data_IF_522514328032
#
_entry.id   IF_522514328032
#
_cell.length_a   1.000
_cell.length_b   1.000
_cell.length_c   1.000
_cell.angle_alpha   90.00
_cell.angle_beta   90.00
_cell.angle_gamma   90.00
#
_symmetry.space_group_name_H-M   'P 1'
#
loop_
_entity.id
_entity.type
_entity.pdbx_description
1 polymer ?
#
# COMPACT_ATOMS: atom_id res chain seq x y z
N UNK A 1 24.72 -10.16 6.60
CA UNK A 1 23.50 -10.65 6.15
C UNK A 1 23.26 -12.05 6.13
N UNK A 2 22.43 -12.89 5.72
CA UNK A 2 21.96 -14.50 5.49
C UNK A 2 20.17 -14.19 5.00
N UNK A 3 20.04 -15.62 4.42
CA UNK A 3 18.92 -16.07 3.83
C UNK A 3 18.36 -17.48 5.01
N UNK A 4 16.96 -17.45 4.69
CA UNK A 4 16.97 -18.67 5.65
C UNK A 4 15.33 -18.83 4.37
N UNK A 5 14.65 -20.17 4.34
CA UNK A 5 13.75 -20.11 3.57
C UNK A 5 13.45 -21.58 4.04
N UNK A 6 12.61 -22.64 4.26
CA UNK A 6 12.09 -23.71 4.66
C UNK A 6 12.31 -24.99 3.37
N UNK A 7 12.70 -24.08 2.13
CA UNK A 7 13.39 -25.04 1.41
C UNK A 7 14.66 -24.19 1.16
N UNK A 8 15.22 -25.47 1.30
CA UNK A 8 17.11 -25.36 1.53
C UNK A 8 17.77 -25.17 0.09
N UNK A 9 17.08 -25.84 -0.90
CA UNK A 9 17.66 -25.38 -2.51
C UNK A 9 17.02 -23.84 -3.05
N UNK A 10 16.15 -23.58 -2.43
CA UNK A 10 15.85 -22.53 -2.84
C UNK A 10 16.64 -20.76 -1.82
N UNK A 11 17.12 -21.38 -0.51
CA UNK A 11 17.49 -20.85 0.43
C UNK A 11 19.09 -20.84 -0.23
N UNK A 12 19.54 -22.09 -0.90
CA UNK A 12 20.72 -21.70 -1.25
C UNK A 12 21.04 -21.45 -2.81
N UNK A 13 19.97 -21.17 -3.52
CA UNK A 13 19.84 -20.63 -4.76
C UNK A 13 20.12 -18.69 -4.30
N UNK A 14 19.48 -18.21 -3.61
CA UNK A 14 18.90 -16.79 -2.76
C UNK A 14 20.70 -16.50 -2.36
N UNK A 15 21.00 -17.11 -2.02
CA UNK A 15 22.09 -17.35 -0.95
C UNK A 15 23.51 -17.11 -1.87
N UNK A 16 23.71 -17.52 -3.08
CA UNK A 16 24.44 -17.78 -4.15
C UNK A 16 24.41 -16.28 -4.92
N UNK A 17 23.43 -16.44 -5.20
CA UNK A 17 23.03 -14.94 -6.54
C UNK A 17 23.28 -13.73 -5.60
N UNK A 18 22.83 -13.19 -4.43
CA UNK A 18 23.49 -11.90 -3.36
C UNK A 18 24.64 -12.23 -2.56
N UNK A 19 25.39 -13.73 -3.12
CA UNK A 19 26.69 -13.45 -1.94
C UNK A 19 26.56 -13.41 -0.06
N UNK A 20 25.20 -14.22 0.04
CA UNK A 20 25.25 -13.96 1.58
C UNK A 20 25.32 -15.80 2.00
N UNK A 21 24.85 -15.86 3.62
CA UNK A 21 24.82 -17.36 3.70
C UNK A 21 23.50 -17.96 4.25
N UNK A 22 23.12 -18.96 3.27
CA UNK A 22 21.94 -19.77 3.80
C UNK A 22 21.92 -20.20 5.39
N UNK A 23 20.54 -20.22 6.31
CA UNK A 23 20.45 -20.78 7.25
C UNK A 23 18.91 -21.20 7.66
N UNK A 24 19.48 -21.94 8.47
CA UNK A 24 17.70 -22.24 9.28
C UNK A 24 17.10 -21.24 9.81
N UNK A 25 15.72 -20.58 9.75
CA UNK A 25 15.15 -19.60 10.20
C UNK A 25 15.43 -19.14 11.66
N UNK A 26 15.35 -20.22 12.49
CA UNK A 26 15.53 -20.63 13.81
C UNK A 26 17.32 -19.97 14.33
N UNK A 27 18.05 -20.60 13.31
CA UNK A 27 19.56 -20.00 13.49
C UNK A 27 19.66 -18.51 13.40
N UNK A 28 19.13 -17.97 11.93
CA UNK A 28 18.94 -16.54 11.87
C UNK A 28 18.16 -15.53 13.19
N UNK A 29 17.15 -16.28 13.72
CA UNK A 29 16.51 -15.59 14.88
C UNK A 29 17.91 -15.27 16.09
N UNK A 30 18.32 -16.60 16.06
CA UNK A 30 19.25 -16.60 17.29
C UNK A 30 20.78 -15.36 17.49
N UNK A 31 20.88 -15.40 15.68
CA UNK A 31 21.94 -14.38 15.46
C UNK A 31 22.15 -13.24 16.55
N UNK A 32 23.02 -13.14 17.39
CA UNK A 32 23.02 -11.60 18.03
C UNK A 32 23.41 -10.01 16.96
N UNK A 33 24.30 -10.58 15.71
CA UNK A 33 23.97 -9.87 14.50
C UNK A 33 23.52 -9.18 13.59
N UNK A 34 22.12 -9.90 13.59
CA UNK A 34 21.06 -9.81 13.46
C UNK A 34 20.14 -8.81 13.77
N UNK A 35 20.02 -7.51 13.34
CA UNK A 35 19.31 -6.60 13.78
C UNK A 35 18.14 -6.55 13.16
N UNK A 36 17.96 -6.41 12.08
CA UNK A 36 16.71 -6.60 11.03
C UNK A 36 16.13 -8.07 10.41
N UNK A 37 14.81 -8.05 10.23
CA UNK A 37 14.31 -9.33 9.89
C UNK A 37 13.41 -9.01 8.84
N UNK A 38 13.96 -9.33 7.62
CA UNK A 38 12.90 -9.64 6.67
C UNK A 38 12.27 -10.20 6.38
N UNK A 39 10.43 -10.55 6.14
CA UNK A 39 9.67 -11.37 5.99
C UNK A 39 8.94 -11.19 4.98
N UNK A 40 9.22 -12.05 3.62
CA UNK A 40 8.96 -12.23 2.36
C UNK A 40 8.12 -13.73 1.99
N UNK A 41 7.46 -14.38 2.93
CA UNK A 41 7.24 -15.94 3.02
C UNK A 41 5.62 -15.39 2.56
N UNK A 42 4.70 -16.69 2.52
CA UNK A 42 3.39 -16.73 2.15
C UNK A 42 2.93 -15.80 3.03
N UNK A 43 1.48 -15.61 3.74
CA UNK A 43 0.85 -14.94 3.95
C UNK A 43 1.04 -15.27 5.57
N UNK A 44 0.33 -16.17 5.76
CA UNK A 44 0.30 -17.21 7.20
C UNK A 44 1.09 -17.40 7.29
N UNK A 45 2.47 -17.09 7.21
CA UNK A 45 3.00 -17.26 8.18
C UNK A 45 4.30 -15.74 8.53
N UNK A 46 3.00 -15.08 8.04
CA UNK A 46 3.88 -13.03 8.22
C UNK A 46 4.02 -13.26 10.25
N UNK A 47 2.70 -13.15 10.92
CA UNK A 47 2.59 -13.06 12.43
C UNK A 47 3.59 -13.84 13.11
N UNK A 48 3.29 -14.76 12.82
CA UNK A 48 4.31 -15.80 13.61
C UNK A 48 6.10 -15.36 13.39
N UNK A 49 6.36 -15.26 12.12
CA UNK A 49 7.90 -15.16 12.09
C UNK A 49 8.21 -13.78 12.90
N UNK A 50 7.12 -12.35 12.67
CA UNK A 50 7.34 -11.25 13.11
C UNK A 50 7.15 -11.17 15.02
N UNK A 51 6.21 -11.81 15.00
CA UNK A 51 6.46 -12.36 16.70
C UNK A 51 7.73 -12.90 17.32
N UNK A 52 7.98 -14.22 16.57
CA UNK A 52 9.32 -14.53 17.20
C UNK A 52 10.88 -13.67 17.09
N UNK A 53 10.77 -12.74 15.60
CA UNK A 53 12.09 -11.72 15.68
C UNK A 53 11.42 -10.69 16.51
N UNK A 54 10.52 -10.05 17.38
CA UNK A 54 10.17 -8.90 17.80
C UNK A 54 11.17 -9.54 19.79
N UNK A 55 10.15 -10.68 19.96
CA UNK A 55 10.04 -11.64 21.12
C UNK A 55 11.98 -11.49 21.22
N UNK A 56 12.53 -11.19 20.15
CA UNK A 56 14.20 -11.81 20.41
C UNK A 56 14.44 -10.62 19.94
N UNK A 57 14.22 -9.63 20.15
CA UNK A 57 14.87 -8.49 19.96
C UNK A 57 15.12 -7.76 18.88
N UNK A 58 14.44 -8.25 17.64
CA UNK A 58 14.79 -7.61 16.11
C UNK A 58 13.64 -6.74 15.94
N UNK A 59 14.24 -5.98 14.82
CA UNK A 59 13.17 -4.49 14.30
C UNK A 59 12.76 -5.83 13.09
N UNK A 60 11.65 -5.76 12.57
CA UNK A 60 10.60 -6.47 11.69
C UNK A 60 10.40 -5.53 10.29
N UNK A 61 10.72 -5.74 8.89
CA UNK A 61 10.45 -5.49 7.81
C UNK A 61 9.50 -6.35 7.44
N UNK A 62 8.37 -6.26 7.19
CA UNK A 62 7.27 -7.54 7.07
C UNK A 62 6.71 -7.44 5.67
N UNK A 63 6.22 -8.40 4.60
CA UNK A 63 5.37 -8.00 3.19
C UNK A 63 3.90 -8.42 3.96
N UNK A 64 3.42 -7.41 3.32
CA UNK A 64 2.32 -7.46 3.55
C UNK A 64 1.14 -8.90 3.20
N UNK A 65 0.21 -9.18 3.41
CA UNK A 65 -0.30 -8.57 4.76
C UNK A 65 0.09 -8.80 5.98
N UNK A 66 -0.02 -7.89 7.24
CA UNK A 66 0.65 -8.22 8.58
C UNK A 66 0.17 -9.70 9.05
N UNK A 67 -1.06 -9.81 8.82
CA UNK A 67 -1.45 -11.37 8.96
C UNK A 67 -2.73 -12.00 8.08
N UNK A 68 -2.99 -13.15 8.58
CA UNK A 68 -4.29 -13.36 7.73
C UNK A 68 -5.70 -13.50 8.29
N UNK A 69 -5.52 -13.38 9.99
CA UNK A 69 -6.71 -13.32 10.77
C UNK A 69 -6.16 -12.36 11.68
N UNK A 70 -7.54 -11.76 12.30
CA UNK A 70 -7.31 -10.45 13.28
C UNK A 70 -6.68 -10.60 14.48
N UNK A 71 -7.37 -11.77 15.11
CA UNK A 71 -6.28 -12.18 16.24
C UNK A 71 -4.71 -12.36 16.53
N UNK A 72 -4.57 -12.89 15.00
CA UNK A 72 -2.57 -13.03 15.46
C UNK A 72 -1.97 -11.80 14.65
N UNK A 73 -2.71 -10.85 13.98
CA UNK A 73 -2.47 -9.19 13.95
C UNK A 73 -2.53 -8.70 15.20
N UNK A 74 -3.80 -8.76 15.83
CA UNK A 74 -3.43 -8.33 17.53
C UNK A 74 -2.26 -8.50 18.18
N UNK A 75 -2.13 -10.04 18.52
CA UNK A 75 -0.95 -10.12 18.88
C UNK A 75 0.37 -9.16 18.59
N UNK A 76 0.42 -9.65 17.31
CA UNK A 76 1.68 -8.67 16.86
C UNK A 76 1.65 -7.47 17.42
N UNK A 77 0.70 -6.57 17.38
CA UNK A 77 0.39 -5.21 17.80
C UNK A 77 0.87 -5.12 19.05
N UNK A 78 0.10 -5.95 19.76
CA UNK A 78 0.99 -5.82 21.32
C UNK A 78 2.36 -6.24 21.66
N UNK A 79 2.74 -7.04 20.96
CA UNK A 79 4.18 -7.45 21.06
C UNK A 79 5.31 -6.11 20.56
N UNK A 80 4.65 -5.50 19.78
CA UNK A 80 4.97 -4.36 18.86
C UNK A 80 5.48 -3.26 19.99
N UNK A 81 3.92 -2.86 20.82
CA UNK A 81 4.11 -1.86 21.60
C UNK A 81 4.70 -1.86 22.78
N UNK A 82 4.69 -3.63 23.21
CA UNK A 82 5.63 -3.90 24.67
C UNK A 82 6.51 -4.22 24.11
N UNK A 83 7.29 -4.36 23.25
CA UNK A 83 9.05 -4.43 23.55
C UNK A 83 9.12 -2.84 23.00
N UNK A 84 8.70 -1.88 22.86
CA UNK A 84 9.06 -0.58 23.03
C UNK A 84 10.49 -0.23 21.90
N UNK A 85 11.21 -1.26 21.64
CA UNK A 85 12.97 -0.62 21.31
C UNK A 85 12.70 -0.92 19.89
N UNK A 86 11.96 -1.87 19.70
CA UNK A 86 11.57 -3.01 18.27
C UNK A 86 10.95 -2.16 17.63
N UNK A 87 11.10 -1.97 16.29
CA UNK A 87 10.64 -1.27 15.45
C UNK A 87 10.14 -2.60 14.44
N UNK A 88 8.68 -2.40 13.89
CA UNK A 88 8.26 -3.14 12.76
C UNK A 88 7.03 -2.09 11.81
N UNK A 89 7.24 -2.81 10.49
CA UNK A 89 6.48 -1.93 9.68
C UNK A 89 6.34 -2.78 8.30
N UNK A 90 5.30 -2.82 7.91
CA UNK A 90 4.66 -3.68 6.48
C UNK A 90 4.57 -2.80 5.56
N UNK A 91 4.99 -3.46 4.36
CA UNK A 91 5.35 -3.29 3.46
C UNK A 91 4.27 -2.91 2.24
N UNK A 92 3.83 -1.38 2.57
CA UNK A 92 2.83 -1.07 1.51
C UNK A 92 3.28 0.02 1.02
N UNK A 93 4.11 -0.43 -0.78
CA UNK A 93 4.91 0.33 -1.59
C UNK A 93 4.11 1.65 -1.95
N UNK A 94 2.65 1.52 -1.94
CA UNK A 94 1.65 2.70 -2.51
C UNK A 94 2.13 4.00 -1.40
N UNK A 95 2.12 4.28 -0.26
CA UNK A 95 2.43 5.09 0.77
C UNK A 95 3.98 5.88 0.13
N UNK A 96 4.60 4.85 -0.60
CA UNK A 96 5.74 5.08 -1.13
C UNK A 96 6.28 5.56 -2.63
N UNK A 97 4.83 5.62 -3.22
CA UNK A 97 5.07 5.99 -4.51
C UNK A 97 4.87 7.56 -4.97
N UNK A 98 6.02 8.02 -5.05
CA UNK A 98 6.30 9.44 -5.47
C UNK A 98 4.79 10.17 -6.05
N UNK A 99 4.02 9.81 -6.62
CA UNK A 99 3.15 10.47 -7.53
C UNK A 99 1.58 10.54 -5.82
N UNK A 100 1.29 9.44 -5.21
CA UNK A 100 0.59 9.46 -4.26
C UNK A 100 1.48 10.34 -3.01
N UNK A 101 2.88 10.45 -2.82
CA UNK A 101 3.25 10.98 -1.81
C UNK A 101 3.14 13.31 -2.34
N UNK A 102 2.78 13.26 -3.59
CA UNK A 102 2.79 14.18 -4.51
C UNK A 102 1.16 14.78 -4.27
N UNK A 103 0.60 13.57 -4.01
CA UNK A 103 -1.34 13.60 -4.13
C UNK A 103 -1.22 14.37 -2.84
N UNK A 104 -0.38 13.51 -1.19
CA UNK A 104 -0.35 14.22 -0.22
C UNK A 104 -0.13 15.44 0.67
N UNK A 105 1.01 15.58 -0.62
CA UNK A 105 1.34 17.51 -0.23
C UNK A 105 0.27 18.24 -0.77
N UNK A 106 -0.54 18.19 -1.57
CA UNK A 106 -1.47 18.48 -2.18
C UNK A 106 -2.85 19.03 -1.32
N UNK A 107 -2.91 17.66 -0.46
CA UNK A 107 -3.75 18.09 0.20
C UNK A 107 -3.76 18.59 1.58
N UNK A 108 -2.09 18.44 1.93
CA UNK A 108 -1.66 19.31 2.65
C UNK A 108 -2.05 20.94 2.57
N UNK A 109 -1.66 21.34 1.67
CA UNK A 109 -1.15 22.32 0.86
C UNK A 109 -2.26 23.50 0.69
N UNK A 110 -3.72 22.31 -0.09
CA UNK A 110 -4.56 23.34 -0.88
C UNK A 110 -5.81 22.70 -0.63
N UNK A 111 -6.11 20.90 -1.04
CA UNK A 111 -7.10 20.35 -1.22
C UNK A 111 -8.30 19.47 0.01
N UNK A 112 -7.22 19.59 1.35
CA UNK A 112 -7.71 18.51 2.31
C UNK A 112 -8.13 17.04 2.06
N UNK A 113 -8.54 16.49 2.42
CA UNK A 113 -8.95 14.92 1.87
C UNK A 113 -9.97 15.27 0.98
N UNK A 114 -10.04 13.96 0.00
CA UNK A 114 -10.45 13.52 -0.83
C UNK A 114 -11.90 13.08 -0.41
N UNK A 115 -12.73 13.33 -1.06
CA UNK A 115 -14.54 12.94 -0.42
C UNK A 115 -14.48 11.73 -1.42
N UNK A 116 -14.21 11.52 -2.43
CA UNK A 116 -14.09 9.81 -2.67
C UNK A 116 -12.90 9.48 -3.13
N UNK A 117 -12.47 7.95 -2.65
CA UNK A 117 -11.78 6.97 -3.52
C UNK A 117 -12.36 6.25 -4.05
N UNK A 118 -12.02 6.06 -5.72
CA UNK A 118 -12.43 4.97 -6.72
C UNK A 118 -11.04 4.00 -7.03
N UNK A 119 -11.22 2.82 -6.69
CA UNK A 119 -10.33 2.11 -7.46
C UNK A 119 -10.75 1.04 -8.36
N UNK A 120 -10.44 0.61 -9.74
CA UNK A 120 -10.61 -0.04 -10.59
C UNK A 120 -9.09 -0.80 -10.94
N UNK A 121 -8.39 -2.33 -10.59
CA UNK A 121 -7.47 -2.78 -10.76
C UNK A 121 -8.10 -4.13 -11.35
N UNK A 122 -8.30 -3.95 -12.57
CA UNK A 122 -8.19 -5.24 -13.63
C UNK A 122 -7.09 -5.86 -14.42
N UNK A 123 -6.63 -6.30 -13.45
CA UNK A 123 -5.12 -7.69 -13.36
C UNK A 123 -5.53 -8.88 -13.98
N UNK A 124 -3.90 -9.47 -14.38
CA UNK A 124 -3.95 -10.84 -15.18
C UNK A 124 -3.57 -11.37 -13.67
N UNK A 125 -3.65 -12.99 -13.56
CA UNK A 125 -3.37 -13.35 -12.19
C UNK A 125 -1.96 -14.18 -12.56
N UNK A 126 -1.23 -13.59 -13.61
CA UNK A 126 -0.04 -13.70 -14.07
C UNK A 126 0.63 -15.47 -14.30
N UNK A 127 -0.61 -15.99 -14.84
CA UNK A 127 -0.76 -17.18 -15.14
C UNK A 127 -0.82 -18.58 -13.70
N UNK A 128 -0.40 -17.98 -12.29
CA UNK A 128 -0.44 -18.88 -11.53
C UNK A 128 -1.08 -20.24 -11.41
N UNK A 129 -0.51 -21.50 -11.19
CA UNK A 129 -1.09 -22.85 -11.13
C UNK A 129 -2.24 -22.52 -9.94
N UNK A 130 -3.08 -23.35 -10.81
CA UNK A 130 -4.59 -23.12 -9.63
C UNK A 130 -4.12 -24.06 -8.06
N UNK A 131 -3.52 -24.85 -8.05
CA UNK A 131 -2.73 -25.28 -6.50
C UNK A 131 -1.65 -24.12 -6.06
N UNK A 132 -1.39 -23.14 -6.62
CA UNK A 132 -0.55 -22.22 -6.10
C UNK A 132 -1.10 -21.48 -4.83
N UNK A 133 -0.34 -21.49 -3.84
CA UNK A 133 -1.21 -20.75 -2.61
C UNK A 133 -1.52 -19.51 -2.67
N UNK A 134 -1.83 -18.83 -3.64
CA UNK A 134 -2.41 -17.48 -3.47
C UNK A 134 -3.72 -17.43 -3.91
N UNK A 135 -4.27 -18.92 -4.56
CA UNK A 135 -5.77 -19.24 -4.34
C UNK A 135 -6.04 -19.92 -3.09
N UNK A 136 -5.52 -20.29 -2.44
CA UNK A 136 -5.38 -20.93 -1.27
C UNK A 136 -5.83 -20.60 0.14
N UNK A 137 -7.09 -20.02 0.44
CA UNK A 137 -7.60 -18.53 1.64
C UNK A 137 -6.99 -19.33 2.64
N UNK A 138 -6.69 -20.11 3.26
CA UNK A 138 -6.03 -20.21 4.32
C UNK A 138 -4.91 -20.19 4.54
N UNK A 139 -3.74 -20.09 3.53
CA UNK A 139 -2.27 -19.02 3.61
C UNK A 139 -2.32 -17.81 2.84
N UNK A 140 -2.99 -17.61 1.89
CA UNK A 140 -2.82 -16.17 1.20
C UNK A 140 -4.10 -14.85 2.08
N UNK A 141 -4.77 -15.48 2.98
CA UNK A 141 -6.22 -15.03 3.01
C UNK A 141 -7.82 -14.50 2.25
N UNK A 142 -7.22 -14.74 1.06
CA UNK A 142 -8.38 -14.67 -0.02
C UNK A 142 -7.48 -13.41 -0.83
N UNK A 143 -8.38 -12.83 -1.98
CA UNK A 143 -8.30 -11.25 -2.13
C UNK A 143 -8.30 -10.21 -2.00
N UNK A 144 -9.32 -10.30 -1.07
CA UNK A 144 -9.33 -8.59 0.02
C UNK A 144 -7.75 -8.70 0.63
N UNK A 145 -7.45 -9.67 1.19
CA UNK A 145 -6.97 -9.74 2.82
C UNK A 145 -5.36 -10.21 1.84
N UNK A 146 -4.75 -10.62 0.76
CA UNK A 146 -3.85 -10.93 -0.38
C UNK A 146 -3.83 -9.78 -0.71
N UNK A 147 -4.18 -9.25 -1.57
CA UNK A 147 -3.89 -7.90 -2.54
C UNK A 147 -4.89 -6.77 -1.94
N UNK A 148 -6.19 -6.74 -1.70
CA UNK A 148 -6.94 -5.74 -1.60
C UNK A 148 -6.31 -4.58 -0.15
N UNK A 149 -5.61 -5.28 0.61
CA UNK A 149 -5.17 -4.47 1.85
C UNK A 149 -3.90 -3.24 1.12
N UNK A 150 -3.59 -3.45 -0.14
CA UNK A 150 -2.89 -2.52 -0.53
C UNK A 150 -3.22 -1.08 -0.66
N UNK A 151 -4.87 -1.42 -1.17
CA UNK A 151 -5.71 -0.54 -1.53
C UNK A 151 -6.57 0.05 -0.38
N UNK A 152 -6.58 -0.70 0.20
CA UNK A 152 -7.64 -0.01 1.59
C UNK A 152 -6.44 0.49 2.44
N UNK A 153 -5.52 0.18 2.65
CA UNK A 153 -4.17 0.85 3.25
C UNK A 153 -4.35 2.39 2.86
N UNK A 154 -4.13 2.58 1.15
CA UNK A 154 -3.35 3.73 0.59
C UNK A 154 -4.83 4.38 1.05
N UNK A 155 -6.52 4.04 0.62
CA UNK A 155 -7.62 4.86 0.98
C UNK A 155 -7.48 5.40 1.89
N UNK A 156 -7.84 4.73 2.96
CA UNK A 156 -7.61 5.19 4.63
C UNK A 156 -6.65 6.16 4.64
N UNK A 157 -5.21 5.82 4.50
CA UNK A 157 -4.40 7.15 4.25
C UNK A 157 -4.64 8.69 3.53
N UNK A 158 -5.44 8.59 2.35
CA UNK A 158 -5.80 9.55 1.86
C UNK A 158 -6.66 10.38 2.31
N UNK A 159 -8.13 9.30 2.40
CA UNK A 159 -9.02 9.64 3.45
C UNK A 159 -8.83 10.19 4.34
N UNK A 160 -7.99 10.35 5.23
CA UNK A 160 -7.32 10.22 6.14
C UNK A 160 -8.10 9.63 7.57
N UNK A 161 -9.47 8.66 7.16
CA UNK A 161 -9.69 7.77 8.35
C UNK A 161 -9.73 6.22 7.66
N UNK A 162 -10.32 5.30 9.21
CA UNK A 162 -11.40 4.15 8.53
C UNK A 162 -12.38 4.29 8.11
N UNK A 163 -12.68 3.10 7.54
CA UNK A 163 -14.71 2.72 7.25
C UNK A 163 -15.03 2.93 8.52
N UNK A 164 -16.23 3.16 8.54
CA UNK A 164 -17.41 2.76 9.55
C UNK A 164 -18.13 1.36 8.54
N UNK A 165 -18.08 0.97 7.50
CA UNK A 165 -18.98 0.42 6.99
C UNK A 165 -18.70 -0.24 5.53
N UNK A 166 -18.43 -1.62 5.39
CA UNK A 166 -18.01 -2.14 3.77
C UNK A 166 -19.61 -2.56 3.53
N UNK A 167 -19.49 -2.81 2.36
CA UNK A 167 -20.37 -3.97 1.87
C UNK A 167 -19.82 -4.56 0.23
N UNK A 168 -19.63 -5.60 0.08
CA UNK A 168 -18.86 -6.28 -0.80
C UNK A 168 -19.75 -7.36 -1.55
N UNK A 169 -19.08 -7.91 -2.34
CA UNK A 169 -19.56 -9.01 -3.77
C UNK A 169 -18.06 -9.76 -3.95
N UNK A 170 -17.97 -11.16 -4.18
CA UNK A 170 -17.18 -11.79 -4.98
C UNK A 170 -17.72 -12.74 -5.61
N UNK A 171 -16.64 -12.88 -6.86
CA UNK A 171 -16.87 -13.88 -8.22
C UNK A 171 -16.17 -14.94 -7.98
N UNK A 172 -15.97 -15.71 -8.33
CA UNK A 172 -14.86 -16.79 -8.62
C UNK A 172 -15.69 -17.60 -9.97
N UNK A 173 -14.17 -18.18 -10.47
CA UNK A 173 -13.72 -18.75 -11.48
C UNK A 173 -15.31 -20.10 -11.77
N UNK A 174 -15.11 -20.49 -12.62
CA UNK A 174 -15.98 -22.12 -12.54
C UNK A 174 -15.68 -23.17 -11.86
N UNK A 175 -13.96 -23.05 -11.66
CA UNK A 175 -12.97 -24.15 -10.62
C UNK A 175 -13.13 -23.80 -9.24
N UNK A 176 -13.96 -23.15 -8.84
CA UNK A 176 -13.92 -21.99 -7.48
C UNK A 176 -13.15 -21.27 -6.87
N UNK A 177 -12.12 -20.60 -7.89
CA UNK A 177 -11.17 -19.86 -6.73
C UNK A 177 -12.00 -18.86 -7.44
N UNK A 178 -12.13 -18.01 -5.95
CA UNK A 178 -12.54 -16.26 -6.26
C UNK A 178 -11.12 -14.84 -6.83
N UNK A 179 -11.68 -14.92 -7.49
CA UNK A 179 -10.94 -13.70 -8.24
C UNK A 179 -11.02 -12.00 -9.03
N UNK A 180 -12.45 -12.10 -8.14
CA UNK A 180 -12.85 -10.60 -8.30
C UNK A 180 -13.48 -10.34 -7.14
N UNK A 181 -13.74 -8.98 -6.77
CA UNK A 181 -13.67 -8.59 -5.19
C UNK A 181 -14.61 -7.51 -6.00
N UNK A 182 -16.00 -6.65 -5.48
CA UNK A 182 -16.35 -5.61 -5.65
C UNK A 182 -16.63 -5.61 -4.56
N UNK A 183 -16.18 -3.69 -3.96
CA UNK A 183 -16.15 -3.30 -2.55
C UNK A 183 -17.04 -1.60 -2.19
N UNK A 184 -17.79 -1.94 -1.93
CA UNK A 184 -17.99 -0.21 -1.42
C UNK A 184 -17.46 0.19 0.42
N UNK A 185 -17.30 1.45 0.16
CA UNK A 185 -17.16 1.43 1.76
C UNK A 185 -17.41 2.91 2.19
N UNK A 186 -18.20 3.35 3.60
CA UNK A 186 -18.39 4.48 3.99
C UNK A 186 -17.70 4.95 5.00
N UNK A 187 -16.72 6.34 4.71
CA UNK A 187 -16.33 6.56 6.07
C UNK A 187 -16.95 8.09 6.81
N UNK A 188 -16.25 8.68 8.21
CA UNK A 188 -16.34 9.30 8.91
C UNK A 188 -16.40 10.43 7.67
N UNK A 189 -17.64 11.59 8.02
CA UNK A 189 -17.65 12.46 7.19
C UNK A 189 -18.16 12.55 6.17
N UNK A 190 -18.87 11.38 5.86
CA UNK A 190 -19.46 11.31 4.27
C UNK A 190 -18.67 11.20 3.01
N UNK A 191 -17.42 10.81 3.67
CA UNK A 191 -16.40 10.58 2.59
C UNK A 191 -16.61 8.90 2.26
N UNK A 192 -16.40 8.48 0.63
CA UNK A 192 -16.83 7.14 -0.03
C UNK A 192 -15.60 6.14 -0.38
N UNK A 193 -15.30 5.23 -0.61
CA UNK A 193 -14.56 4.48 -0.93
C UNK A 193 -15.20 3.50 -2.21
N UNK A 194 -14.52 3.18 -3.29
CA UNK A 194 -15.23 1.93 -3.96
C UNK A 194 -13.55 1.30 -4.89
N UNK A 195 -14.07 -0.24 -4.89
CA UNK A 195 -13.08 -1.32 -5.01
C UNK A 195 -13.66 -2.26 -6.19
N UNK A 196 -13.28 -1.87 -7.56
CA UNK A 196 -12.91 -3.35 -8.37
C UNK A 196 -12.27 -4.02 -8.38
N UNK A 197 -12.06 -5.14 -7.70
CA UNK A 197 -10.87 -5.69 -8.33
C UNK A 197 -10.57 -7.09 -8.57
N UNK A 198 -9.95 -7.60 -10.12
CA UNK A 198 -10.21 -8.72 -10.57
C UNK A 198 -9.05 -9.14 -11.03
N UNK A 199 -8.40 -10.37 -10.67
CA UNK A 199 -7.15 -11.40 -11.53
C UNK A 199 -8.01 -12.02 -12.76
N UNK A 200 -8.86 -11.75 -12.87
CA UNK A 200 -9.45 -12.08 -14.16
C UNK A 200 -9.28 -11.98 -16.06
N UNK A 201 -8.53 -11.15 -16.06
CA UNK A 201 -8.11 -10.67 -17.43
C UNK A 201 -6.66 -11.45 -17.74
N UNK A 202 -7.06 -11.47 -19.59
CA UNK A 202 -5.71 -11.80 -19.79
C UNK A 202 -4.68 -10.95 -19.85
N UNK A 203 -3.21 -11.68 -19.84
CA UNK A 203 -2.18 -11.11 -19.64
C UNK A 203 -2.30 -9.57 -21.00
N UNK A 204 -1.61 -8.79 -20.60
CA UNK A 204 -1.29 -7.25 -21.59
C UNK A 204 -2.85 -6.72 -21.84
N UNK A 205 -3.84 -7.12 -21.55
CA UNK A 205 -5.35 -6.36 -21.20
C UNK A 205 -6.14 -6.19 -19.42
N UNK A 206 -4.58 -5.60 -18.82
CA UNK A 206 -4.69 -5.06 -17.54
C UNK A 206 -4.92 -3.52 -17.76
N UNK A 207 -5.93 -3.20 -16.90
CA UNK A 207 -6.69 -1.82 -16.76
C UNK A 207 -6.82 -1.58 -15.36
N UNK A 208 -5.73 -0.33 -15.16
CA UNK A 208 -5.56 -0.25 -13.76
C UNK A 208 -5.29 1.21 -13.43
N UNK A 209 -5.97 1.79 -12.43
CA UNK A 209 -6.26 3.26 -11.92
C UNK A 209 -6.79 3.64 -10.67
N UNK A 210 -6.23 4.52 -10.12
CA UNK A 210 -7.54 4.89 -8.91
C UNK A 210 -7.57 6.25 -9.12
N UNK A 211 -8.85 6.34 -9.11
CA UNK A 211 -9.24 8.30 -9.01
C UNK A 211 -9.65 8.58 -7.79
N UNK A 212 -9.32 9.86 -7.50
CA UNK A 212 -9.54 10.73 -6.61
C UNK A 212 -10.56 12.28 -6.73
N UNK A 213 -11.67 12.65 -6.24
CA UNK A 213 -12.86 13.50 -6.17
C UNK A 213 -12.79 14.26 -5.08
N UNK A 214 -12.59 15.65 -5.23
CA UNK A 214 -12.62 16.93 -3.80
C UNK A 214 -14.02 17.37 -4.52
N UNK A 215 -14.91 16.97 -5.35
CA UNK A 215 -16.14 17.16 -5.33
C UNK A 215 -16.39 18.57 -6.67
N UNK A 216 -16.34 19.99 -6.24
CA UNK A 216 -15.80 20.64 -7.15
C UNK A 216 -14.90 21.92 -7.02
N UNK A 217 -13.92 20.95 -5.88
CA UNK A 217 -12.29 21.79 -5.92
C UNK A 217 -11.38 21.01 -6.88
N UNK A 218 -11.42 19.97 -7.62
CA UNK A 218 -10.61 18.98 -8.07
C UNK A 218 -10.52 17.46 -8.35
N UNK A 219 -10.42 16.74 -9.49
CA UNK A 219 -10.69 15.59 -9.48
C UNK A 219 -9.53 15.20 -10.02
N UNK A 220 -9.08 13.60 -10.01
CA UNK A 220 -7.65 12.79 -10.36
C UNK A 220 -7.80 11.48 -10.50
N UNK A 221 -6.90 11.49 -12.12
CA UNK A 221 -6.14 10.22 -11.52
C UNK A 221 -5.34 9.87 -11.55
N UNK A 222 -4.61 8.42 -10.84
CA UNK A 222 -3.37 7.89 -11.13
C UNK A 222 -3.52 6.25 -11.97
N UNK A 223 -2.55 6.33 -12.78
CA UNK A 223 -2.77 5.25 -13.63
C UNK A 223 -1.45 3.97 -13.54
N UNK A 224 -1.90 3.10 -13.11
CA UNK A 224 -1.45 2.20 -12.79
C UNK A 224 -1.43 1.52 -11.27
N UNK A 225 -1.24 -0.39 -10.82
CA UNK A 225 -1.64 -0.36 -9.83
C UNK A 225 -0.62 0.11 -8.50
N UNK A 226 0.88 0.37 -9.54
CA UNK A 226 1.79 1.10 -8.88
C UNK A 226 1.89 2.25 -9.84
N UNK A 227 1.77 3.54 -9.66
CA UNK A 227 1.18 4.37 -10.47
C UNK A 227 2.48 5.04 -11.03
N UNK A 228 2.63 5.48 -12.38
CA UNK A 228 3.99 6.23 -12.75
C UNK A 228 3.22 7.31 -13.76
N UNK A 229 1.81 7.16 -13.51
CA UNK A 229 1.36 9.02 -14.15
C UNK A 229 -0.02 9.14 -13.21
N UNK A 230 -0.01 10.42 -13.02
CA UNK A 230 -0.99 11.33 -12.29
C UNK A 230 -1.30 12.24 -13.30
N UNK A 231 -2.92 12.62 -13.41
CA UNK A 231 -3.75 13.57 -13.98
C UNK A 231 -4.28 14.02 -12.84
N UNK A 232 -4.28 15.21 -12.58
CA UNK A 232 -5.40 16.18 -11.92
C UNK A 232 -5.77 17.52 -11.81
N UNK A 233 -7.24 17.68 -12.27
CA UNK A 233 -7.61 19.10 -12.45
C UNK A 233 -7.95 19.78 -10.84
N UNK A 234 -7.07 20.74 -10.73
CA UNK A 234 -7.44 21.31 -9.80
C UNK A 234 -7.98 23.12 -10.26
N UNK A 235 -9.74 23.39 -9.18
CA UNK A 235 -9.61 24.73 -9.14
C UNK A 235 -10.00 25.49 -7.86
N UNK A 236 -9.28 26.45 -7.91
CA UNK A 236 -8.73 27.31 -7.05
C UNK A 236 -8.94 29.12 -7.18
N UNK A 237 -8.55 29.01 -6.04
CA UNK A 237 -8.43 31.16 -6.24
C UNK A 237 -6.90 31.44 -6.27
N UNK A 238 -6.64 32.44 -6.05
CA UNK A 238 -5.01 32.94 -5.32
C UNK A 238 -3.75 32.61 -5.03
N UNK A 239 -4.83 32.40 -4.02
CA UNK A 239 -3.90 31.77 -2.55
C UNK A 239 -3.50 30.32 -3.14
N UNK A 240 -4.64 29.73 -3.53
CA UNK A 240 -4.30 28.38 -3.99
C UNK A 240 -3.49 27.91 -4.84
N UNK A 241 -3.90 28.97 -6.36
CA UNK A 241 -2.68 28.64 -7.20
C UNK A 241 -1.22 28.92 -6.90
N UNK A 242 -1.28 30.30 -6.05
CA UNK A 242 0.04 30.14 -5.49
C UNK A 242 0.83 29.11 -4.31
N UNK A 243 0.18 28.46 -3.99
CA UNK A 243 0.77 26.96 -3.34
C UNK A 243 0.97 26.14 -4.20
N UNK A 244 -0.15 26.00 -5.39
CA UNK A 244 0.37 24.98 -6.16
C UNK A 244 1.85 24.87 -7.24
N UNK A 245 1.85 26.15 -7.41
CA UNK A 245 2.98 26.90 -8.08
C UNK A 245 4.15 26.66 -7.29
N UNK A 246 4.29 27.08 -5.68
CA UNK A 246 4.99 26.90 -4.94
C UNK A 246 5.67 25.57 -5.03
N UNK A 247 4.71 24.74 -4.80
CA UNK A 247 4.70 23.24 -4.34
C UNK A 247 5.69 22.54 -5.31
N UNK A 248 5.11 22.87 -7.38
CA UNK A 248 5.65 21.92 -8.25
C UNK A 248 6.92 22.57 -9.10
N UNK A 249 7.03 24.18 -8.07
CA UNK A 249 8.57 24.67 -8.94
C UNK A 249 9.53 23.87 -8.84
N UNK A 250 9.89 23.55 -7.61
CA UNK A 250 10.93 22.08 -7.39
C UNK A 250 10.41 20.53 -7.20
N UNK A 251 10.29 20.23 -8.45
CA UNK A 251 9.47 19.13 -8.96
C UNK A 251 10.60 18.09 -8.37
N UNK A 252 11.78 18.05 -7.89
CA UNK A 252 12.62 17.09 -7.02
C UNK A 252 11.90 16.53 -5.59
N UNK A 253 11.60 18.36 -5.12
CA UNK A 253 11.18 18.64 -3.86
C UNK A 253 9.50 17.53 -3.99
N UNK A 254 8.86 18.02 -4.76
CA UNK A 254 7.39 17.59 -5.15
C UNK A 254 7.35 15.74 -5.29
N UNK A 255 8.08 15.36 -5.82
CA UNK A 255 8.11 14.12 -5.78
C UNK A 255 9.15 13.15 -4.98
N UNK A 256 9.84 13.85 -4.22
CA UNK A 256 10.89 13.38 -2.94
C UNK A 256 9.99 12.19 -1.66
N UNK A 257 10.45 11.44 -1.75
CA UNK A 257 9.78 10.23 -1.07
C UNK A 257 11.33 9.64 -0.41
N UNK A 258 11.37 10.01 1.07
CA UNK A 258 12.62 9.29 1.87
C UNK A 258 12.73 7.95 1.39
N UNK A 259 13.99 7.52 1.20
CA UNK A 259 15.04 6.75 0.76
C UNK A 259 14.41 6.07 -0.71
N UNK A 260 13.56 6.48 -1.84
CA UNK A 260 13.67 6.45 -2.85
C UNK A 260 14.46 7.17 -3.82
N UNK A 261 14.97 6.62 -4.72
CA UNK A 261 15.92 7.16 -5.84
C UNK A 261 15.23 7.30 -7.36
N UNK A 262 15.17 8.55 -7.25
CA UNK A 262 14.69 8.93 -8.35
C UNK A 262 15.48 8.74 -10.12
N UNK A 263 15.23 8.33 -10.78
CA UNK A 263 15.73 8.13 -12.21
C UNK A 263 16.33 9.07 -13.37
N UNK A 264 15.52 10.52 -12.81
CA UNK A 264 16.01 11.73 -13.77
C UNK A 264 14.69 11.97 -14.71
N UNK A 265 13.88 10.91 -14.69
CA UNK A 265 12.54 10.85 -16.24
C UNK A 265 11.38 11.54 -15.53
N UNK A 266 11.34 11.75 -14.23
CA UNK A 266 10.09 12.07 -13.53
C UNK A 266 10.46 13.99 -14.08
N UNK A 267 8.78 13.91 -14.13
CA UNK A 267 8.10 15.07 -14.86
C UNK A 267 7.19 16.01 -14.11
N UNK A 268 6.80 17.00 -13.71
CA UNK A 268 5.87 17.57 -13.50
C UNK A 268 5.32 18.71 -14.39
N UNK A 269 4.31 18.72 -15.22
CA UNK A 269 3.88 19.90 -15.71
C UNK A 269 2.24 20.61 -14.91
N UNK A 270 2.30 21.47 -15.31
CA UNK A 270 1.16 22.81 -15.19
C UNK A 270 0.79 23.50 -16.19
N UNK A 271 -0.22 22.97 -16.68
CA UNK A 271 -1.26 24.01 -17.59
C UNK A 271 -1.93 24.87 -16.77
N UNK A 272 -2.28 26.19 -17.04
CA UNK A 272 -3.03 27.45 -16.37
C UNK A 272 -3.87 27.30 -17.39
N UNK A 273 -5.49 27.97 -17.14
CA UNK A 273 -6.72 28.56 -17.74
C UNK A 273 -7.42 29.09 -16.62
N UNK A 274 -7.40 30.90 -17.18
CA UNK A 274 -8.63 31.75 -16.43
C UNK A 274 -10.17 31.14 -16.63
N UNK A 275 -10.39 31.25 -15.90
CA UNK A 275 -11.90 31.39 -16.15
C UNK A 275 -12.74 32.30 -16.65
N UNK A 276 -12.07 33.25 -16.91
CA UNK A 276 -12.83 34.32 -16.95
C UNK A 276 -13.94 35.25 -16.00
N UNK A 277 -13.47 34.67 -14.57
CA UNK A 277 -13.97 35.03 -13.09
C UNK A 277 -13.02 35.60 -12.66
N UNK A 278 -12.51 37.26 -12.14
CA UNK A 278 -11.52 37.17 -11.86
C UNK A 278 -11.34 36.72 -10.09
N UNK A 279 -9.99 36.11 -9.95
CA UNK A 279 -9.64 35.41 -8.81
C UNK A 279 -9.61 34.32 -8.86
N UNK A 280 -10.74 33.30 -10.03
CA UNK A 280 -10.36 31.72 -10.33
C UNK A 280 -9.63 31.53 -11.24
N UNK A 281 -9.19 29.92 -10.84
CA UNK A 281 -8.28 29.54 -12.00
C UNK A 281 -8.17 28.39 -12.07
N UNK A 282 -8.57 26.87 -12.91
CA UNK A 282 -8.13 25.98 -13.52
C UNK A 282 -6.88 25.66 -13.69
N UNK A 283 -6.70 24.58 -13.34
CA UNK A 283 -5.15 23.93 -13.19
C UNK A 283 -5.14 22.25 -13.77
N UNK A 284 -4.44 22.34 -14.65
CA UNK A 284 -4.21 20.88 -14.66
C UNK A 284 -2.70 20.70 -14.95
N UNK A 285 -2.76 19.59 -13.56
CA UNK A 285 -1.42 19.16 -13.25
C UNK A 285 -1.26 17.62 -13.81
N UNK A 286 -0.04 17.59 -14.30
CA UNK A 286 0.47 15.98 -15.28
C UNK A 286 2.13 15.74 -14.21
N UNK A 287 1.87 14.57 -13.79
CA UNK A 287 2.80 14.26 -13.38
C UNK A 287 3.33 12.50 -14.24
N UNK A 288 5.08 12.01 -14.29
CA UNK A 288 4.56 11.24 -14.79
C UNK A 288 6.38 10.56 -13.95
N UNK A 289 6.67 8.77 -13.73
CA UNK A 289 7.64 8.73 -12.95
C UNK A 289 8.35 8.01 -14.29
N UNK A 290 8.54 8.02 -15.98
CA UNK A 290 9.20 7.67 -16.95
C UNK A 290 7.65 6.85 -17.74
N UNK A 291 6.68 7.06 -17.49
CA UNK A 291 5.96 6.39 -17.88
C UNK A 291 5.90 4.76 -17.63
N UNK A 292 4.79 3.86 -18.33
CA UNK A 292 4.75 2.41 -17.70
C UNK A 292 5.98 1.38 -17.50
N UNK A 293 7.14 2.19 -18.63
CA UNK A 293 7.77 1.09 -18.41
C UNK A 293 9.00 1.16 -17.24
N UNK A 294 8.75 2.63 -16.60
CA UNK A 294 9.17 2.33 -15.10
C UNK A 294 8.73 1.43 -13.87
N UNK A 295 7.61 1.34 -14.58
CA UNK A 295 6.55 0.64 -13.15
C UNK A 295 7.43 -0.83 -12.43
N UNK A 296 8.51 -1.51 -13.09
CA UNK A 296 8.83 -1.95 -12.42
C UNK A 296 9.63 -1.57 -11.29
N UNK A 297 10.67 -0.32 -12.09
CA UNK A 297 12.17 0.37 -11.58
C UNK A 297 10.88 1.16 -9.78
N UNK A 298 9.93 1.64 -10.29
CA UNK A 298 9.13 2.48 -9.21
C UNK A 298 8.93 1.29 -8.02
N UNK A 299 8.10 0.16 -8.48
CA UNK A 299 7.73 -0.39 -7.36
C UNK A 299 9.20 -1.03 -6.33
N UNK A 300 10.49 -2.04 -7.32
CA UNK A 300 10.85 -1.94 -6.42
C UNK A 300 11.72 -0.53 -5.20
N UNK A 301 12.06 0.49 -5.96
CA UNK A 301 12.47 2.05 -5.32
C UNK A 301 11.28 2.15 -4.06
N UNK A 302 9.93 1.98 -4.78
CA UNK A 302 8.88 2.37 -3.33
C UNK A 302 9.34 1.28 -2.29
N UNK A 303 9.26 -0.11 -2.38
CA UNK A 303 9.94 -0.88 -1.64
C UNK A 303 11.18 -1.33 -0.62
N UNK A 304 11.92 -0.40 -1.22
CA UNK A 304 12.96 -0.29 -0.87
C UNK A 304 13.14 1.43 -0.15
N UNK A 305 12.21 1.77 0.17
CA UNK A 305 12.12 3.63 0.70
C UNK A 305 11.37 3.13 1.39
N UNK A 306 10.53 1.89 2.05
CA UNK A 306 10.12 1.21 3.25
C UNK A 306 10.81 0.59 3.64
N UNK A 307 12.07 -0.32 3.20
CA UNK A 307 12.82 -0.80 4.25
C UNK A 307 13.91 0.50 4.88
N UNK A 308 14.17 1.44 4.38
CA UNK A 308 14.98 2.73 4.66
C UNK A 308 14.11 3.90 5.47
N UNK A 309 13.07 3.72 5.31
CA UNK A 309 12.07 4.63 6.54
C UNK A 309 12.17 3.39 7.51
N UNK A 310 12.20 1.94 7.80
CA UNK A 310 12.33 1.32 8.78
C UNK A 310 13.62 1.75 9.71
N UNK A 311 14.69 1.20 9.02
CA UNK A 311 16.15 2.18 9.15
C UNK A 311 16.37 3.49 9.37
N UNK A 312 15.76 3.97 9.17
CA UNK A 312 15.73 5.31 9.61
C UNK A 312 15.27 5.59 11.10
N UNK A 313 13.87 5.06 11.43
CA UNK A 313 13.14 4.85 12.69
C UNK A 313 13.80 4.67 13.55
N UNK A 314 14.69 3.40 13.41
CA UNK A 314 15.89 2.52 13.98
C UNK A 314 16.67 3.67 14.24
N UNK A 315 17.68 4.31 13.45
CA UNK A 315 18.58 5.13 14.28
C UNK A 315 18.49 6.37 14.69
N UNK A 316 17.26 6.65 14.37
CA UNK A 316 16.49 8.66 15.03
C UNK A 316 15.77 8.11 16.63
N UNK A 317 15.33 6.36 16.56
CA UNK A 317 14.56 6.19 17.67
C UNK A 317 13.04 6.86 17.80
N UNK A 318 12.64 6.67 16.11
CA UNK A 318 11.38 7.81 15.62
C UNK A 318 10.48 6.22 15.62
N UNK A 319 9.56 6.34 14.56
CA UNK A 319 8.78 5.34 13.98
C UNK A 319 8.78 5.23 12.58
N UNK A 320 8.39 3.86 12.07
CA UNK A 320 8.38 4.18 10.10
C UNK A 320 6.58 4.98 10.24
N UNK A 321 6.64 5.24 9.26
CA UNK A 321 5.59 5.76 8.15
C UNK A 321 4.60 4.84 7.72
N UNK A 322 4.69 3.78 7.63
CA UNK A 322 4.15 2.77 7.94
C UNK A 322 3.77 1.90 9.42
N UNK A 323 2.66 2.05 10.62
CA UNK A 323 2.66 1.41 11.32
C UNK A 323 2.26 0.03 11.40
N UNK A 324 2.40 -0.54 12.76
CA UNK A 324 1.50 -2.17 12.81
C UNK A 324 -0.04 -1.96 12.72
N UNK A 325 -0.25 -0.81 13.63
CA UNK A 325 -1.82 -0.14 13.95
C UNK A 325 -2.34 -0.06 12.53
N UNK A 326 -1.61 0.76 11.55
CA UNK A 326 -1.91 0.82 9.62
C UNK A 326 -2.27 -0.44 9.20
N UNK A 327 -1.57 -1.47 9.34
CA UNK A 327 -1.26 -2.99 9.09
C UNK A 327 -2.46 -3.47 9.80
N UNK A 328 -2.91 -3.30 11.01
CA UNK A 328 -4.05 -4.01 11.54
C UNK A 328 -5.27 -3.69 10.88
N UNK A 329 -5.54 -2.00 11.19
CA UNK A 329 -6.55 -1.75 10.45
C UNK A 329 -6.84 -1.73 9.03
N UNK A 330 -5.99 -2.00 7.77
CA UNK A 330 -6.37 -2.50 6.65
C UNK A 330 -6.33 -4.06 6.56
N UNK A 331 -6.19 -4.87 7.41
CA UNK A 331 -6.47 -6.33 7.62
C UNK A 331 -7.85 -6.39 8.08
N UNK A 332 -8.27 -5.21 9.38
CA UNK A 332 -9.87 -5.49 9.79
C UNK A 332 -10.76 -4.84 8.91
N UNK A 333 -10.38 -3.94 7.45
CA UNK A 333 -11.02 -4.05 7.02
C UNK A 333 -11.32 -4.85 5.48
N UNK A 334 -10.21 -5.51 5.96
CA UNK A 334 -10.27 -6.48 4.25
C UNK A 334 -11.07 -7.48 4.68
N UNK A 335 -10.40 -8.22 6.52
CA UNK A 335 -11.88 -9.13 6.70
C UNK A 335 -12.94 -9.07 7.14
N UNK A 336 -13.83 -8.02 7.10
CA UNK A 336 -14.97 -6.91 7.34
C UNK A 336 -15.24 -7.16 5.86
N UNK A 337 -14.66 -6.57 4.80
CA UNK A 337 -15.13 -6.85 3.32
C UNK A 337 -15.08 -8.43 3.07
N UNK A 338 -14.69 -9.29 3.29
CA UNK A 338 -15.11 -10.46 3.29
C UNK A 338 -16.03 -11.43 3.80
N UNK A 339 -16.48 -10.88 5.35
CA UNK A 339 -17.61 -11.28 5.86
C UNK A 339 -18.40 -10.90 5.07
N UNK A 340 -18.39 -9.43 5.16
CA UNK A 340 -19.82 -8.80 4.20
C UNK A 340 -20.22 -9.62 3.16
N UNK A 341 -19.09 -9.90 1.71
CA UNK A 341 -19.20 -10.76 0.98
C UNK A 341 -19.93 -12.19 0.94
N UNK A 342 -19.32 -13.02 2.04
CA UNK A 342 -19.82 -13.86 2.48
C UNK A 342 -21.44 -13.98 2.67
N UNK A 343 -22.10 -13.17 3.90
CA UNK A 343 -23.40 -12.53 4.71
C UNK A 343 -24.06 -12.10 3.77
N UNK A 344 -23.96 -11.38 2.33
CA UNK A 344 -24.75 -10.35 2.00
C UNK A 344 -25.13 -9.00 2.65
N UNK A 345 -24.59 -8.41 3.56
CA UNK A 345 -24.68 -7.55 4.67
C UNK A 345 -23.62 -6.64 4.72
N UNK A 346 -24.11 -5.20 4.89
CA UNK A 346 -22.88 -4.26 5.47
C UNK A 346 -22.21 -4.82 6.75
N UNK A 347 -21.27 -4.82 6.75
CA UNK A 347 -20.47 -5.20 7.85
C UNK A 347 -19.18 -3.53 8.24
N UNK A 348 -19.23 -3.41 10.10
CA UNK A 348 -18.33 -2.61 10.07
C UNK A 348 -16.70 -3.46 10.39
N UNK A 349 -15.77 -2.91 10.17
CA UNK A 349 -14.79 -3.25 10.59
C UNK A 349 -14.48 -3.33 12.16
N UNK A 350 -13.75 -3.92 12.62
CA UNK A 350 -13.16 -3.89 13.90
C UNK A 350 -12.53 -2.80 14.31
N UNK A 351 -12.61 -2.57 15.60
CA UNK A 351 -12.10 -1.03 16.49
C UNK A 351 -10.41 -1.63 16.36
N UNK A 352 -9.50 -0.24 16.45
CA UNK A 352 -8.05 -0.80 16.59
C UNK A 352 -8.16 -1.04 17.89
N UNK A 353 -7.33 -2.50 18.75
CA UNK A 353 -7.61 -2.16 20.12
C UNK A 353 -6.44 -1.02 20.61
N UNK A 354 -7.47 -0.78 22.04
CA UNK A 354 -6.23 0.16 22.61
C UNK A 354 -5.29 -0.29 23.45
#
# INVERSE_FOLDING_TARGET
>A
MAVADRDRDRAEALAAVHRVKPCEPERLLADQRVSVVAIATPPAGHARLALAALRSGRHVFCEKPLATRLEDATEVLAEARATGAARLTVDYPLRRNPLYALVGRLQQAVLGPPRQFALENLASDERLDAGHWFWDREVSGGIAVEHGVHFFDVAAWLLGSQPERVQALEAARPDGRVDTLLASAGHPGGATASYVHSFARPDRAESQWTTLDWGELASGRLYGWIPVELELDIRTDGAGLAAVQALTTDQRAALAVPGYRPSGAERITLELASRGQPGRWDLRLRATLGGQVAKPRVYRESVRAGLADLLTAITTGGHPAVTPADAWTSLATALATQESATTGTATRPHDLPS
#
